data_IF_773894153074
#
_entry.id   IF_773894153074
#
_cell.length_a   1.000
_cell.length_b   1.000
_cell.length_c   1.000
_cell.angle_alpha   90.00
_cell.angle_beta   90.00
_cell.angle_gamma   90.00
#
_symmetry.space_group_name_H-M   'P 1'
#
loop_
_entity.id
_entity.type
_entity.pdbx_description
1 polymer ?
#
# COMPACT_ATOMS: atom_id res chain seq x y z
N UNK A 1 -22.06 63.67 -6.10
CA UNK A 1 -21.58 63.12 -4.71
C UNK A 1 -22.08 61.46 -4.99
N UNK A 2 -21.43 60.77 -5.21
CA UNK A 2 -21.97 59.25 -5.59
C UNK A 2 -21.19 58.66 -4.99
N UNK A 3 -21.25 57.80 -3.86
CA UNK A 3 -20.66 56.79 -3.30
C UNK A 3 -20.65 55.65 -3.59
N UNK A 4 -19.33 55.37 -4.17
CA UNK A 4 -19.01 54.25 -4.67
C UNK A 4 -18.98 52.79 -3.42
N UNK A 5 -19.62 52.00 -3.31
CA UNK A 5 -19.90 51.15 -2.62
C UNK A 5 -18.73 49.83 -2.93
N UNK A 6 -17.69 49.87 -2.69
CA UNK A 6 -16.84 48.40 -3.11
C UNK A 6 -17.10 47.54 -2.22
N UNK A 7 -17.89 46.60 -3.54
CA UNK A 7 -18.18 45.57 -2.57
C UNK A 7 -17.01 44.66 -2.44
N UNK A 8 -16.78 44.15 -0.91
CA UNK A 8 -15.74 43.46 -0.53
C UNK A 8 -16.15 42.01 -0.73
N UNK A 9 -16.34 41.23 -1.71
CA UNK A 9 -16.41 39.64 -1.72
C UNK A 9 -15.45 39.15 -1.14
N UNK A 10 -15.80 38.82 -0.24
CA UNK A 10 -15.15 37.33 0.51
C UNK A 10 -14.96 36.51 -0.11
N UNK A 11 -13.65 35.81 0.14
CA UNK A 11 -14.16 34.69 -0.87
C UNK A 11 -14.27 33.22 0.12
N UNK A 12 -15.40 32.53 -0.58
CA UNK A 12 -16.34 31.93 0.28
C UNK A 12 -15.53 30.71 0.04
N UNK A 13 -14.21 30.52 0.78
CA UNK A 13 -13.88 28.85 1.41
C UNK A 13 -14.59 27.69 1.55
N UNK A 14 -15.43 27.23 0.46
CA UNK A 14 -15.61 26.43 0.14
C UNK A 14 -14.80 24.85 0.41
N UNK A 15 -14.93 24.65 1.37
CA UNK A 15 -14.52 22.96 2.02
C UNK A 15 -14.62 22.59 0.80
N UNK A 16 -12.94 21.78 1.01
CA UNK A 16 -13.14 20.81 -0.58
C UNK A 16 -13.74 19.62 -0.62
N UNK A 17 -14.67 19.28 -1.62
CA UNK A 17 -15.59 18.40 -1.25
C UNK A 17 -14.19 17.65 -2.21
N UNK A 18 -14.01 16.34 -1.21
CA UNK A 18 -12.95 14.91 -2.37
C UNK A 18 -13.64 14.20 -3.48
N UNK A 19 -14.83 14.47 -3.38
CA UNK A 19 -15.50 13.16 -4.44
C UNK A 19 -15.26 11.58 -3.86
N UNK A 20 -14.72 11.74 -2.77
CA UNK A 20 -14.62 9.98 -2.10
C UNK A 20 -15.36 10.39 -0.85
N UNK A 21 -15.82 8.56 -0.09
CA UNK A 21 -15.78 8.82 0.93
C UNK A 21 -15.03 8.83 1.71
N UNK A 22 -15.13 9.43 3.13
CA UNK A 22 -14.08 9.07 4.31
C UNK A 22 -14.00 7.71 4.40
N UNK A 23 -14.47 6.26 4.74
CA UNK A 23 -14.19 5.48 4.53
C UNK A 23 -13.19 4.74 3.61
N UNK A 24 -13.30 5.59 2.04
CA UNK A 24 -12.56 5.35 1.21
C UNK A 24 -10.94 5.66 1.27
N UNK A 25 -11.23 6.71 1.57
CA UNK A 25 -10.12 8.02 1.65
C UNK A 25 -8.70 7.07 2.82
N UNK A 26 -9.64 6.34 4.07
CA UNK A 26 -9.42 5.50 4.88
C UNK A 26 -8.04 4.41 4.20
N UNK A 27 -9.28 3.41 3.52
CA UNK A 27 -8.58 2.51 2.81
C UNK A 27 -7.72 3.00 2.28
N UNK A 28 -7.56 3.83 1.22
CA UNK A 28 -6.51 4.04 0.36
C UNK A 28 -5.08 4.46 1.07
N UNK A 29 -5.32 5.62 2.09
CA UNK A 29 -4.49 5.92 2.66
C UNK A 29 -3.89 4.41 3.68
N UNK A 30 -4.39 3.74 4.15
CA UNK A 30 -3.90 2.64 4.78
C UNK A 30 -3.23 1.39 4.08
N UNK A 31 -3.63 1.68 2.53
CA UNK A 31 -3.32 0.29 1.80
C UNK A 31 -2.02 1.00 1.47
N UNK A 32 -1.62 2.70 1.57
CA UNK A 32 -0.05 2.79 1.32
C UNK A 32 0.98 2.72 2.29
N UNK A 33 0.01 1.90 3.53
CA UNK A 33 1.44 1.90 4.79
C UNK A 33 1.26 0.38 4.90
N UNK A 34 1.48 -0.16 4.01
CA UNK A 34 1.58 -2.09 4.26
C UNK A 34 3.15 -2.22 3.97
N UNK A 35 3.69 -1.02 2.80
CA UNK A 35 5.06 -1.77 2.32
C UNK A 35 6.13 -1.22 3.66
N UNK A 36 5.77 0.02 4.22
CA UNK A 36 6.85 0.32 5.35
C UNK A 36 6.39 0.16 6.53
N UNK A 37 5.08 -1.09 6.88
CA UNK A 37 5.08 -1.87 7.79
C UNK A 37 5.48 -3.16 7.88
N UNK A 38 5.13 -3.76 6.46
CA UNK A 38 5.80 -5.00 6.57
C UNK A 38 7.36 -4.76 6.14
N UNK A 39 8.33 -4.00 5.92
CA UNK A 39 9.26 -3.75 6.20
C UNK A 39 9.79 -3.59 7.73
N UNK A 40 9.59 -2.58 8.34
CA UNK A 40 10.12 -2.31 9.43
C UNK A 40 9.92 -2.52 10.88
N UNK A 41 8.43 -3.69 10.50
CA UNK A 41 7.89 -3.82 11.98
C UNK A 41 8.67 -5.20 12.25
N UNK A 42 9.56 -6.22 11.58
CA UNK A 42 10.27 -7.11 11.70
C UNK A 42 11.68 -6.88 11.45
N UNK A 43 12.16 -5.90 11.06
CA UNK A 43 13.90 -5.55 11.31
C UNK A 43 14.62 -6.02 12.38
N UNK A 44 13.83 -5.49 13.78
CA UNK A 44 14.09 -6.41 14.82
C UNK A 44 14.63 -7.30 15.40
N UNK A 45 13.86 -8.63 14.29
CA UNK A 45 13.26 -10.02 14.13
C UNK A 45 14.66 -10.80 13.72
N UNK A 46 15.66 -9.98 12.87
CA UNK A 46 16.26 -11.07 12.16
C UNK A 46 17.08 -12.02 12.74
N UNK A 47 17.56 -11.35 13.18
CA UNK A 47 18.67 -12.53 14.42
C UNK A 47 17.66 -13.95 14.95
N UNK A 48 16.27 -13.85 15.36
CA UNK A 48 15.62 -14.90 15.78
C UNK A 48 15.10 -15.45 14.90
N UNK A 49 14.93 -14.93 13.80
CA UNK A 49 14.66 -15.83 12.51
C UNK A 49 15.75 -16.59 11.91
N UNK A 50 17.11 -15.88 12.47
CA UNK A 50 18.06 -17.15 11.43
C UNK A 50 18.14 -18.52 12.49
N UNK A 51 17.78 -18.05 13.42
CA UNK A 51 18.31 -19.02 14.71
C UNK A 51 17.17 -20.05 14.37
N UNK A 52 15.94 -19.66 14.75
CA UNK A 52 15.04 -20.43 14.55
C UNK A 52 14.69 -21.20 13.04
N UNK A 53 14.80 -20.81 12.25
CA UNK A 53 15.07 -21.64 10.99
C UNK A 53 16.45 -21.79 10.68
N UNK A 54 17.00 -22.01 11.35
CA UNK A 54 18.61 -22.43 11.55
C UNK A 54 19.21 -22.34 10.39
N UNK A 55 19.41 -20.96 9.99
CA UNK A 55 19.79 -20.56 8.90
C UNK A 55 20.83 -19.05 9.23
N UNK A 56 21.59 -18.38 8.18
CA UNK A 56 22.47 -17.72 8.44
C UNK A 56 22.05 -16.34 8.67
N UNK A 57 22.17 -15.07 9.40
CA UNK A 57 21.63 -13.85 9.37
C UNK A 57 21.61 -13.08 7.98
N UNK A 58 22.97 -13.71 7.12
CA UNK A 58 23.17 -12.82 5.89
C UNK A 58 21.72 -13.90 5.29
N UNK A 59 21.10 -14.92 5.01
CA UNK A 59 20.22 -15.52 4.33
C UNK A 59 19.16 -14.46 5.13
N UNK A 60 18.74 -14.63 6.26
CA UNK A 60 17.51 -13.90 7.10
C UNK A 60 17.46 -12.22 6.25
N UNK A 61 18.50 -11.89 5.95
CA UNK A 61 18.28 -10.34 5.92
C UNK A 61 18.10 -10.47 3.78
N UNK A 62 18.47 -11.54 3.35
CA UNK A 62 17.61 -11.87 2.05
C UNK A 62 16.16 -11.26 2.09
N UNK A 63 15.18 -12.01 2.77
CA UNK A 63 14.05 -11.82 2.83
C UNK A 63 13.74 -9.99 2.82
N UNK A 64 14.37 -9.07 3.46
CA UNK A 64 14.07 -8.12 3.22
C UNK A 64 14.66 -7.23 1.57
N UNK A 65 15.65 -8.63 1.14
CA UNK A 65 15.81 -7.80 -0.33
C UNK A 65 14.93 -8.29 -1.12
N UNK A 66 14.35 -9.43 -0.97
CA UNK A 66 13.24 -10.22 -1.47
C UNK A 66 11.99 -9.50 -1.75
N UNK A 67 12.03 -9.13 -0.60
CA UNK A 67 10.43 -8.23 -0.16
C UNK A 67 10.83 -7.03 -1.30
N UNK A 68 11.90 -5.88 -1.21
CA UNK A 68 11.88 -4.88 -1.87
C UNK A 68 12.15 -5.76 -3.45
N UNK A 69 12.83 -6.27 -4.09
CA UNK A 69 12.84 -6.57 -5.62
C UNK A 69 10.94 -7.29 -5.62
N UNK A 70 10.68 -7.70 -5.08
CA UNK A 70 9.11 -8.13 -5.26
C UNK A 70 8.54 -6.92 -5.67
N UNK A 71 8.73 -5.64 -4.44
CA UNK A 71 7.75 -4.62 -4.52
C UNK A 71 8.48 -3.40 -5.76
N UNK A 72 9.50 -3.54 -6.04
CA UNK A 72 10.02 -2.76 -7.22
C UNK A 72 9.10 -3.33 -8.70
N UNK A 73 9.75 -4.95 -8.72
CA UNK A 73 8.71 -5.48 -10.04
C UNK A 73 7.56 -5.57 -9.95
N UNK A 74 6.55 -5.10 -8.57
CA UNK A 74 5.28 -4.61 -8.51
C UNK A 74 4.65 -3.56 -9.35
N UNK A 75 5.79 -2.49 -8.79
CA UNK A 75 5.23 -1.32 -9.08
C UNK A 75 5.37 -0.64 -10.76
N UNK A 76 6.59 -1.61 -10.84
CA UNK A 76 6.77 -1.07 -12.50
C UNK A 76 5.33 -1.96 -13.37
N UNK A 77 5.17 -3.35 -12.99
CA UNK A 77 4.10 -3.88 -14.30
C UNK A 77 2.34 -3.56 -13.69
N UNK A 78 2.31 -2.91 -12.37
CA UNK A 78 1.08 -2.94 -11.81
C UNK A 78 -0.05 -1.49 -12.43
N UNK A 79 1.06 -0.22 -12.62
CA UNK A 79 1.00 0.80 -13.07
C UNK A 79 -0.33 0.20 -14.74
N UNK A 80 0.70 0.31 -15.69
CA UNK A 80 0.12 -0.13 -16.79
C UNK A 80 -1.01 -1.84 -17.24
N UNK A 81 -0.77 -2.22 -16.33
CA UNK A 81 -1.92 -3.27 -16.04
C UNK A 81 -3.43 -2.58 -15.82
N UNK A 82 -3.11 -1.82 -14.73
CA UNK A 82 -4.62 -1.06 -13.98
C UNK A 82 -4.86 -0.04 -14.88
N UNK A 83 -4.23 0.30 -16.02
CA UNK A 83 -4.46 1.20 -16.73
C UNK A 83 -4.81 0.59 -18.01
N UNK A 84 -5.00 -0.69 -18.26
CA UNK A 84 -5.75 -1.49 -18.78
C UNK A 84 -7.20 -2.37 -18.61
N UNK A 85 -6.87 -2.78 -17.31
CA UNK A 85 -8.03 -3.88 -16.87
C UNK A 85 -8.85 -3.10 -16.06
N UNK A 86 -8.79 -1.40 -15.71
CA UNK A 86 -9.48 -0.85 -14.52
C UNK A 86 -8.81 -1.19 -13.27
N UNK A 87 -9.13 -0.21 -12.39
CA UNK A 87 -8.23 0.01 -10.95
C UNK A 87 -8.52 -1.22 -9.59
N UNK A 88 -9.91 -1.19 -9.75
CA UNK A 88 -10.60 -2.31 -8.97
C UNK A 88 -9.71 -4.07 -8.91
N UNK A 89 -10.05 -4.55 -10.26
CA UNK A 89 -9.71 -6.04 -10.57
C UNK A 89 -8.12 -6.42 -10.01
N UNK A 90 -7.30 -5.42 -10.34
CA UNK A 90 -6.03 -5.86 -10.04
C UNK A 90 -5.81 -5.59 -8.49
N UNK A 91 -6.50 -4.49 -7.58
CA UNK A 91 -6.67 -3.94 -6.56
C UNK A 91 -7.16 -5.44 -5.49
N UNK A 92 -8.19 -6.18 -5.69
CA UNK A 92 -8.75 -7.00 -5.31
C UNK A 92 -7.70 -8.36 -5.29
N UNK A 93 -7.35 -8.73 -6.78
CA UNK A 93 -6.39 -9.68 -6.51
C UNK A 93 -4.95 -9.27 -6.15
N UNK A 94 -4.26 -8.22 -5.82
CA UNK A 94 -3.24 -8.21 -5.21
C UNK A 94 -3.47 -7.99 -3.29
N UNK A 95 -4.35 -7.23 -3.25
CA UNK A 95 -5.38 -7.39 -1.90
C UNK A 95 -5.33 -9.04 -0.95
N UNK A 96 -5.80 -9.66 -2.06
CA UNK A 96 -5.87 -11.34 -1.27
C UNK A 96 -4.93 -11.74 -1.62
N UNK A 97 -3.46 -12.01 -3.02
CA UNK A 97 -2.46 -12.19 -2.69
C UNK A 97 -1.61 -11.83 -1.60
N UNK A 98 -1.46 -10.86 -1.14
CA UNK A 98 -0.71 -9.72 -0.10
C UNK A 98 -1.10 -10.41 1.18
N UNK A 99 -2.65 -10.74 1.39
CA UNK A 99 -2.84 -11.48 2.31
C UNK A 99 -2.53 -12.73 2.49
N UNK A 100 -2.64 -13.36 1.80
CA UNK A 100 -1.94 -15.18 1.88
C UNK A 100 -0.35 -14.99 1.90
N UNK A 101 0.25 -14.18 1.33
CA UNK A 101 1.60 -14.12 1.39
C UNK A 101 2.21 -13.91 2.78
N UNK A 102 1.27 -12.86 3.26
CA UNK A 102 1.46 -12.43 4.52
C UNK A 102 1.43 -13.33 5.61
N UNK A 103 0.03 -14.08 5.28
CA UNK A 103 0.00 -15.34 6.28
C UNK A 103 0.81 -16.27 5.73
N UNK A 104 1.27 -17.02 4.70
CA UNK A 104 2.51 -17.87 4.44
C UNK A 104 4.23 -17.35 5.24
N UNK A 105 4.18 -16.12 5.36
CA UNK A 105 5.06 -15.81 6.17
C UNK A 105 5.14 -16.20 7.39
N UNK A 106 4.10 -16.23 8.33
CA UNK A 106 3.96 -16.91 9.70
C UNK A 106 3.90 -17.99 9.52
N UNK A 107 3.74 -18.86 8.69
CA UNK A 107 3.86 -20.20 8.77
C UNK A 107 4.73 -20.67 7.92
N UNK A 108 5.72 -19.74 7.76
CA UNK A 108 7.22 -20.19 6.83
C UNK A 108 7.88 -21.40 7.78
N UNK A 109 8.06 -22.66 7.12
CA UNK A 109 8.96 -23.80 7.74
C UNK A 109 10.32 -23.53 7.39
N UNK A 110 10.84 -23.01 6.39
CA UNK A 110 12.00 -23.07 5.80
C UNK A 110 12.58 -21.79 5.53
N UNK A 111 13.26 -21.02 5.66
CA UNK A 111 14.18 -19.59 5.05
C UNK A 111 13.84 -20.05 3.64
N UNK A 112 13.75 -20.37 2.48
CA UNK A 112 13.13 -20.42 1.31
C UNK A 112 12.19 -19.97 1.04
N UNK A 113 11.07 -20.77 1.83
CA UNK A 113 9.73 -20.47 1.72
C UNK A 113 9.38 -19.15 2.42
N UNK A 114 9.93 -19.11 3.37
CA UNK A 114 9.90 -17.42 4.14
C UNK A 114 10.48 -15.94 2.56
N UNK A 115 11.71 -16.39 2.00
CA UNK A 115 11.85 -15.53 0.78
C UNK A 115 11.21 -15.86 0.07
N UNK A 116 10.49 -16.71 -0.62
CA UNK A 116 9.59 -16.53 -1.75
C UNK A 116 8.26 -15.87 -1.36
N UNK A 117 7.58 -15.90 0.25
CA UNK A 117 6.68 -15.66 0.54
C UNK A 117 7.04 -13.84 0.94
N UNK A 118 7.90 -13.68 1.45
CA UNK A 118 8.26 -12.28 1.30
C UNK A 118 8.21 -11.58 -0.14
N UNK A 119 8.92 -11.82 -0.98
CA UNK A 119 9.02 -11.72 -2.37
C UNK A 119 7.26 -11.18 -3.13
N UNK A 120 6.95 -12.19 -2.45
CA UNK A 120 5.40 -12.57 -3.40
C UNK A 120 4.24 -11.44 -2.37
N UNK A 121 4.70 -11.20 -1.00
CA UNK A 121 4.31 -10.13 -0.16
C UNK A 121 4.54 -8.47 -0.59
N UNK A 122 5.60 -8.50 -1.12
CA UNK A 122 6.06 -7.08 -1.39
C UNK A 122 5.60 -6.57 -3.09
N UNK A 123 5.46 -7.88 -3.69
CA UNK A 123 4.99 -7.55 -5.12
C UNK A 123 3.45 -7.04 -5.33
N UNK A 124 2.66 -8.07 -4.35
CA UNK A 124 1.54 -8.10 -4.43
C UNK A 124 1.25 -6.53 -3.41
N UNK A 125 1.60 -6.25 -2.27
CA UNK A 125 1.57 -5.42 -1.29
C UNK A 125 1.93 -3.91 -2.24
N UNK A 126 2.79 -3.72 -3.65
CA UNK A 126 2.78 -2.74 -4.31
C UNK A 126 1.54 -2.34 -4.73
N UNK A 127 0.68 -3.23 -5.25
CA UNK A 127 -0.85 -3.30 -5.43
C UNK A 127 -1.37 -1.97 -5.27
N UNK A 128 -1.26 -2.00 -3.32
CA UNK A 128 -2.19 -0.99 -2.71
C UNK A 128 -1.59 0.37 -2.92
N UNK A 129 -0.32 0.27 -2.61
CA UNK A 129 0.39 1.64 -2.86
C UNK A 129 0.70 2.38 -4.28
N UNK A 130 0.36 1.75 -5.65
CA UNK A 130 0.10 2.16 -6.73
C UNK A 130 -1.08 2.46 -7.12
N UNK A 131 -2.30 1.76 -6.69
CA UNK A 131 -3.33 1.50 -7.07
C UNK A 131 -3.80 3.21 -6.20
N UNK A 132 -4.08 3.15 -4.97
CA UNK A 132 -3.85 4.10 -4.13
C UNK A 132 -3.80 5.68 -4.60
N UNK A 133 -2.92 6.04 -5.09
CA UNK A 133 -2.25 7.25 -5.90
C UNK A 133 -3.10 7.33 -7.06
N UNK A 134 -3.39 6.41 -7.92
CA UNK A 134 -3.93 6.40 -9.40
C UNK A 134 -5.90 6.79 -9.00
N UNK A 135 -6.17 5.85 -8.03
CA UNK A 135 -7.47 6.48 -7.69
C UNK A 135 -8.10 7.94 -7.11
N UNK A 136 -6.77 8.13 -6.24
CA UNK A 136 -6.90 9.81 -6.32
C UNK A 136 -6.59 10.53 -7.07
N UNK A 137 -5.59 10.10 -7.92
CA UNK A 137 -5.39 11.39 -8.92
C UNK A 137 -6.84 11.02 -10.33
N UNK A 138 -7.31 9.53 -10.45
CA UNK A 138 -8.41 9.51 -11.20
C UNK A 138 -9.99 10.38 -10.92
N UNK A 139 -9.93 10.73 -9.48
CA UNK A 139 -11.39 10.81 -8.67
C UNK A 139 -11.15 12.18 -8.24
N UNK A 140 -10.11 13.04 -8.00
CA UNK A 140 -10.02 13.88 -7.27
C UNK A 140 -9.19 15.20 -8.08
N UNK A 141 -9.61 16.92 -7.72
CA UNK A 141 -8.70 17.68 -9.01
C UNK A 141 -8.05 18.36 -7.86
N UNK A 142 -7.31 18.93 -8.66
CA UNK A 142 -7.08 20.43 -8.21
C UNK A 142 -6.39 20.35 -6.58
N UNK A 143 -6.57 21.06 -5.49
CA UNK A 143 -6.02 21.10 -4.53
C UNK A 143 -6.83 20.15 -3.53
N UNK A 144 -7.58 19.62 -4.06
CA UNK A 144 -8.07 18.07 -3.09
C UNK A 144 -7.44 17.19 -3.79
N UNK A 145 -7.13 16.82 -4.65
CA UNK A 145 -5.64 15.95 -5.00
C UNK A 145 -4.54 16.07 -4.64
N UNK A 146 -3.95 17.34 -4.14
CA UNK A 146 -2.92 17.69 -3.31
C UNK A 146 -2.80 17.06 -1.95
N UNK A 147 -4.34 17.97 -1.61
CA UNK A 147 -4.28 17.59 -0.45
C UNK A 147 -4.14 15.77 0.15
N UNK A 148 -5.09 15.25 -0.59
CA UNK A 148 -5.14 13.45 -0.20
C UNK A 148 -3.44 13.03 -0.73
N UNK A 149 -2.83 13.28 -1.45
CA UNK A 149 -1.33 13.00 -1.82
C UNK A 149 -0.27 13.43 -0.85
N UNK A 150 -0.67 14.16 -0.28
CA UNK A 150 0.12 14.86 1.06
C UNK A 150 -0.18 14.16 2.18
N UNK A 151 -1.43 13.48 2.24
CA UNK A 151 -1.78 12.67 3.42
C UNK A 151 -0.98 11.30 3.90
N UNK A 152 -1.23 10.61 2.02
CA UNK A 152 -0.28 9.77 1.98
C UNK A 152 1.28 9.88 1.53
N UNK A 153 1.50 10.63 1.87
CA UNK A 153 3.00 11.03 1.84
C UNK A 153 2.74 11.08 3.19
N UNK A 154 2.18 12.03 4.02
CA UNK A 154 2.30 11.93 5.65
C UNK A 154 3.12 10.25 6.70
N UNK A 155 2.02 9.48 5.97
CA UNK A 155 1.51 7.87 6.10
C UNK A 155 3.14 7.71 5.98
N UNK A 156 3.13 7.14 5.02
CA UNK A 156 4.96 6.73 4.36
C UNK A 156 6.17 7.03 5.18
N UNK A 157 5.73 8.66 5.59
CA UNK A 157 6.92 9.39 6.52
C UNK A 157 6.81 8.76 7.97
N UNK A 158 5.97 8.86 8.10
CA UNK A 158 6.15 8.57 9.81
C UNK A 158 6.30 6.80 10.21
N UNK A 159 5.79 5.89 8.90
CA UNK A 159 5.25 4.69 9.38
C UNK A 159 6.58 3.88 9.96
N UNK A 160 7.99 4.21 8.62
CA UNK A 160 8.52 4.25 9.46
C UNK A 160 9.24 4.35 10.56
N UNK A 161 9.12 5.36 11.62
CA UNK A 161 9.18 5.66 12.20
C UNK A 161 8.38 5.20 13.66
N UNK A 162 7.08 4.68 12.86
CA UNK A 162 6.32 4.00 14.25
C UNK A 162 6.34 2.43 14.10
N UNK A 163 6.73 1.78 12.64
CA UNK A 163 6.68 0.79 12.80
C UNK A 163 7.72 -0.65 13.08
N UNK A 164 8.59 0.03 13.58
CA UNK A 164 9.50 -0.51 14.74
C UNK A 164 9.21 -0.80 16.08
N UNK A 165 8.56 0.47 16.63
CA UNK A 165 7.55 0.34 17.57
C UNK A 165 6.81 -0.43 18.14
N UNK A 166 5.88 -0.49 17.05
CA UNK A 166 4.79 -1.64 17.12
C UNK A 166 5.75 -2.53 17.09
N UNK A 167 6.34 -3.32 15.98
CA UNK A 167 7.10 -4.16 15.86
C UNK A 167 7.43 -5.00 17.37
N UNK A 168 8.75 -3.96 17.92
CA UNK A 168 8.87 -4.16 19.42
C UNK A 168 8.01 -4.71 20.36
N UNK A 169 6.87 -3.86 20.25
CA UNK A 169 5.74 -4.28 21.38
C UNK A 169 5.58 -5.43 21.06
N UNK A 170 4.98 -5.95 20.08
CA UNK A 170 4.27 -7.13 19.43
C UNK A 170 5.40 -7.95 19.73
N UNK A 171 6.68 -8.38 19.74
CA UNK A 171 7.87 -8.89 20.13
C UNK A 171 8.51 -9.01 21.73
N UNK A 172 7.41 -8.35 22.43
CA UNK A 172 7.26 -8.11 23.30
C UNK A 172 7.04 -9.60 24.52
N UNK A 173 5.62 -9.84 23.78
CA UNK A 173 4.55 -10.69 24.28
C UNK A 173 4.91 -12.04 22.97
N UNK A 174 5.40 -11.92 21.94
CA UNK A 174 5.62 -12.79 21.15
C UNK A 174 6.64 -13.25 20.75
N UNK A 175 6.55 -13.87 19.22
CA UNK A 175 7.66 -14.17 18.44
C UNK A 175 8.02 -13.55 17.07
N UNK A 176 9.02 -13.28 16.27
CA UNK A 176 8.79 -12.90 15.04
C UNK A 176 7.48 -13.53 14.01
N UNK A 177 7.13 -14.72 14.02
CA UNK A 177 5.40 -15.00 13.81
C UNK A 177 4.75 -14.47 13.88
N UNK A 178 4.61 -13.76 15.55
CA UNK A 178 3.37 -12.30 16.03
C UNK A 178 3.05 -11.90 15.01
N UNK A 179 4.62 -11.25 14.66
CA UNK A 179 4.27 -9.70 13.62
C UNK A 179 3.38 -10.21 12.04
N UNK A 180 4.03 -10.89 11.94
CA UNK A 180 3.53 -11.43 10.65
C UNK A 180 1.61 -11.95 10.70
N UNK A 181 1.43 -12.59 12.08
CA UNK A 181 0.23 -12.58 12.50
C UNK A 181 -0.83 -11.03 12.24
N UNK A 182 0.12 -10.47 13.02
CA UNK A 182 -0.48 -9.12 13.13
C UNK A 182 -0.81 -8.56 11.53
N UNK A 183 0.33 -8.26 10.73
CA UNK A 183 0.17 -8.01 9.64
C UNK A 183 -1.02 -8.86 8.52
N UNK A 184 -1.35 -10.00 9.00
CA UNK A 184 -2.04 -10.80 8.43
C UNK A 184 -3.46 -9.98 8.55
N UNK A 185 -3.65 -9.70 9.81
CA UNK A 185 -5.30 -9.25 10.49
C UNK A 185 -5.21 -8.12 9.58
N UNK A 186 -4.21 -7.36 9.82
CA UNK A 186 -4.17 -5.99 8.95
C UNK A 186 -4.42 -6.07 7.64
N UNK A 187 -4.06 -6.88 6.87
CA UNK A 187 -3.81 -7.19 5.35
C UNK A 187 -5.12 -7.86 5.43
N UNK A 188 -5.78 -8.52 5.81
CA UNK A 188 -6.78 -9.20 5.82
C UNK A 188 -8.33 -7.54 6.11
N UNK A 189 -8.11 -7.58 7.53
CA UNK A 189 -8.87 -6.11 7.42
C UNK A 189 -9.13 -5.18 6.13
N UNK A 190 -7.83 -5.13 5.33
CA UNK A 190 -7.58 -3.71 4.00
C UNK A 190 -8.33 -4.49 2.84
N UNK A 191 -8.18 -6.05 3.04
CA UNK A 191 -9.06 -7.07 2.01
C UNK A 191 -10.09 -7.01 2.01
N UNK A 192 -10.57 -7.25 3.01
CA UNK A 192 -11.90 -6.90 2.84
C UNK A 192 -12.53 -5.36 2.89
N UNK A 193 -11.92 -4.18 3.23
CA UNK A 193 -12.21 -2.94 2.85
C UNK A 193 -12.10 -2.60 1.79
N UNK A 194 -10.98 -3.11 0.92
CA UNK A 194 -10.93 -3.05 -0.81
C UNK A 194 -12.10 -3.60 -1.33
N UNK A 195 -12.99 -4.61 -0.66
CA UNK A 195 -14.20 -5.60 -1.30
C UNK A 195 -15.49 -4.91 -1.17
N UNK A 196 -15.36 -4.30 -0.19
CA UNK A 196 -17.23 -3.52 0.54
C UNK A 196 -16.88 -1.88 0.20
N UNK A 197 -15.57 -1.31 -0.06
CA UNK A 197 -16.03 0.19 -0.20
C UNK A 197 -15.25 0.62 -1.27
N UNK A 198 -14.20 -0.22 -1.78
CA UNK A 198 -13.69 0.50 -3.50
C UNK A 198 -14.38 0.22 -4.11
N UNK A 199 -14.77 1.12 -5.44
CA UNK A 199 -15.43 0.77 -6.50
C UNK A 199 -15.11 0.98 -7.73
N UNK A 200 -15.23 0.53 -8.73
CA UNK A 200 -14.24 1.42 -10.00
C UNK A 200 -14.32 2.15 -10.27
N UNK A 201 -12.98 3.41 -10.35
CA UNK A 201 -13.19 4.28 -10.93
C UNK A 201 -12.35 4.55 -12.32
N UNK A 202 -11.89 3.68 -13.12
CA UNK A 202 -11.87 4.03 -14.54
C UNK A 202 -12.65 3.61 -15.65
N UNK A 203 -13.61 3.97 -15.85
CA UNK A 203 -14.13 4.37 -17.49
C UNK A 203 -13.69 3.11 -18.20
N UNK A 204 -14.46 2.32 -18.61
CA UNK A 204 -14.16 0.91 -19.81
C UNK A 204 -13.65 2.20 -21.40
N UNK A 205 -14.18 3.18 -21.22
CA UNK A 205 -13.90 4.09 -22.29
C UNK A 205 -12.76 4.55 -22.22
N UNK A 206 -12.24 5.03 -20.60
CA UNK A 206 -10.92 5.45 -20.67
C UNK A 206 -9.53 4.84 -20.19
N UNK A 207 -9.63 3.26 -20.38
CA UNK A 207 -9.26 1.97 -20.41
C UNK A 207 -7.81 2.54 -21.57
N UNK A 208 -6.85 2.32 -21.47
CA UNK A 208 -5.38 2.04 -22.23
C UNK A 208 -5.49 0.74 -22.97
N UNK A 209 -6.03 1.20 -25.05
CA UNK A 209 -6.54 -0.24 -25.82
C UNK A 209 -4.97 -0.86 -26.18
N UNK A 210 -3.96 -0.47 -26.02
CA UNK A 210 -2.36 -0.81 -26.39
C UNK A 210 -2.20 -1.95 -25.38
N UNK A 211 -0.81 -2.67 -26.16
CA UNK A 211 -0.41 -3.83 -24.94
C UNK A 211 0.04 -2.94 -23.82
N UNK A 212 0.45 -3.74 -22.57
CA UNK A 212 1.11 -3.03 -21.24
C UNK A 212 2.25 -2.79 -21.86
N UNK A 213 2.90 -3.44 -22.16
CA UNK A 213 4.60 -3.00 -22.41
C UNK A 213 4.56 -1.81 -23.30
N UNK A 214 4.12 -1.30 -24.10
CA UNK A 214 4.12 -0.99 -25.15
C UNK A 214 4.19 0.69 -24.53
N UNK A 215 3.34 1.17 -23.19
CA UNK A 215 3.67 2.18 -22.61
C UNK A 215 5.12 2.14 -22.13
N UNK A 216 6.13 1.58 -22.35
CA UNK A 216 7.75 1.93 -21.57
C UNK A 216 8.46 2.02 -23.11
N UNK A 217 7.54 1.93 -24.70
CA UNK A 217 8.20 1.74 -25.90
C UNK A 217 8.09 3.66 -26.38
N UNK A 218 7.12 4.41 -25.65
CA UNK A 218 7.47 5.47 -26.00
C UNK A 218 7.97 6.64 -25.29
#
# INVERSE_FOLDING_TARGET
MSTSQTNTQHPNHAKPSFGLSPATIVTLAALTAIAPLGIDMYIASLPTIAEELHTTEAAASMTLSAFMVGMALGQLIIGPLSDKTGRRTPLLIGSAVCFAATALCAFSPTIEVFIAARFLMGFSGSVGAVLARSIVADTTKGLATAKLMGIMMMINGFAPVLAPLFGGWVLSWGTWRSVFNVLTVITGALMLAVIFILRETLPTEKRYQGTALSVYSE
#
